data_IF_604580306413
#
_entry.id   IF_604580306413
#
_cell.length_a   1.000
_cell.length_b   1.000
_cell.length_c   1.000
_cell.angle_alpha   90.00
_cell.angle_beta   90.00
_cell.angle_gamma   90.00
#
_symmetry.space_group_name_H-M   'P 1'
#
loop_
_entity.id
_entity.type
_entity.pdbx_description
1 polymer ?
#
# COMPACT_ATOMS: atom_id res chain seq x y z
N UNK A 1 -23.18 5.26 0.14
CA UNK A 1 -22.05 6.39 -0.40
C UNK A 1 -20.79 6.69 -0.52
N UNK A 2 -20.32 5.67 -0.83
CA UNK A 2 -18.74 5.57 -0.48
C UNK A 2 -17.55 6.01 -2.14
N UNK A 3 -16.98 6.07 -2.11
CA UNK A 3 -16.19 6.06 -3.50
C UNK A 3 -15.20 5.03 -3.46
N UNK A 4 -14.81 4.95 -2.30
CA UNK A 4 -13.66 3.61 -2.33
C UNK A 4 -13.93 2.22 -1.31
N UNK A 5 -13.92 1.38 -1.41
CA UNK A 5 -13.94 0.25 -0.44
C UNK A 5 -12.57 -0.27 0.23
N UNK A 6 -12.44 -0.04 1.55
CA UNK A 6 -11.16 -0.92 2.01
C UNK A 6 -11.06 -2.40 2.90
N UNK A 7 -9.92 -3.46 2.74
CA UNK A 7 -10.00 -4.05 3.55
C UNK A 7 -8.58 -4.59 4.00
N UNK A 8 -8.96 -4.24 5.54
CA UNK A 8 -7.74 -4.53 6.49
C UNK A 8 -7.72 -5.60 6.67
N UNK A 9 -6.44 -6.57 6.28
CA UNK A 9 -5.91 -7.92 5.93
C UNK A 9 -4.88 -7.95 7.17
N UNK A 10 -4.83 -7.36 8.61
CA UNK A 10 -3.40 -7.41 9.20
C UNK A 10 -2.97 -8.40 9.28
N UNK A 11 -3.59 -9.63 9.87
CA UNK A 11 -3.13 -10.59 10.24
C UNK A 11 -3.03 -11.59 9.05
N UNK A 12 -3.91 -11.57 7.82
CA UNK A 12 -3.55 -12.29 6.72
C UNK A 12 -1.69 -12.56 6.53
N UNK A 13 -1.25 -11.98 6.75
CA UNK A 13 0.27 -11.59 6.78
C UNK A 13 1.19 -12.35 7.07
N UNK A 14 0.43 -12.86 8.34
CA UNK A 14 1.06 -14.25 8.97
C UNK A 14 0.67 -15.80 8.83
N UNK A 15 -0.06 -15.80 7.84
CA UNK A 15 -0.78 -16.93 7.68
C UNK A 15 0.18 -17.24 6.38
N UNK A 16 1.49 -18.60 6.38
CA UNK A 16 1.74 -19.75 5.08
C UNK A 16 1.19 -20.09 4.21
N UNK A 17 2.11 -20.69 2.68
CA UNK A 17 1.41 -21.16 2.16
C UNK A 17 0.02 -21.00 2.03
N UNK A 18 -0.40 -22.16 2.09
CA UNK A 18 -2.13 -23.05 1.19
C UNK A 18 -2.63 -22.19 2.56
N UNK A 19 -2.71 -21.78 3.84
CA UNK A 19 -3.07 -21.30 4.63
C UNK A 19 -3.78 -19.60 4.18
N UNK A 20 -2.64 -19.25 4.14
CA UNK A 20 -3.09 -17.68 3.42
C UNK A 20 -4.46 -17.77 2.09
N UNK A 21 -3.92 -18.95 1.42
CA UNK A 21 -5.36 -19.25 0.48
C UNK A 21 -6.50 -19.39 0.60
N UNK A 22 -6.52 -20.73 1.80
CA UNK A 22 -7.84 -20.97 2.41
C UNK A 22 -8.10 -19.84 3.32
N UNK A 23 -8.11 -19.38 4.62
CA UNK A 23 -8.45 -18.11 5.32
C UNK A 23 -8.25 -17.15 4.87
N UNK A 24 -7.94 -16.40 4.00
CA UNK A 24 -7.55 -15.17 3.48
C UNK A 24 -8.00 -14.82 1.94
N UNK A 25 -7.63 -15.06 1.20
CA UNK A 25 -7.71 -14.57 -0.43
C UNK A 25 -8.61 -15.27 -0.82
N UNK A 26 -9.28 -16.20 -0.78
CA UNK A 26 -10.59 -16.83 -1.14
C UNK A 26 -11.86 -15.55 -0.79
N UNK A 27 -11.96 -15.28 0.24
CA UNK A 27 -12.62 -14.45 0.86
C UNK A 27 -12.49 -13.08 0.54
N UNK A 28 -11.39 -12.46 0.18
CA UNK A 28 -11.19 -11.19 -0.27
C UNK A 28 -11.96 -11.21 -1.68
N UNK A 29 -11.22 -12.36 -2.59
CA UNK A 29 -12.09 -12.42 -3.62
C UNK A 29 -13.67 -12.34 -3.87
N UNK A 30 -14.51 -13.32 -2.82
CA UNK A 30 -15.72 -13.14 -3.05
C UNK A 30 -16.33 -12.14 -2.20
N UNK A 31 -15.79 -11.28 -1.44
CA UNK A 31 -16.08 -9.83 -1.06
C UNK A 31 -16.27 -9.40 -2.18
N UNK A 32 -14.98 -8.89 -2.78
CA UNK A 32 -14.67 -8.03 -3.97
C UNK A 32 -16.09 -8.26 -5.04
N UNK A 33 -15.94 -9.54 -5.52
CA UNK A 33 -17.11 -10.12 -6.76
C UNK A 33 -18.30 -10.01 -5.79
N UNK A 34 -18.79 -10.08 -5.14
CA UNK A 34 -19.99 -9.40 -4.41
C UNK A 34 -19.97 -7.96 -4.48
N UNK A 35 -18.94 -7.29 -4.47
CA UNK A 35 -19.68 -5.28 -4.68
C UNK A 35 -18.88 -5.13 -6.20
N UNK A 36 -18.70 -5.76 -6.89
CA UNK A 36 -18.58 -5.61 -8.48
C UNK A 36 -19.76 -4.45 -8.77
N UNK A 37 -20.91 -4.82 -8.73
CA UNK A 37 -22.05 -4.43 -9.10
C UNK A 37 -22.20 -2.78 -8.92
N UNK A 38 -21.54 -2.47 -7.74
CA UNK A 38 -21.45 -0.61 -7.24
C UNK A 38 -20.42 -0.14 -8.40
N UNK A 39 -19.65 -0.86 -8.94
CA UNK A 39 -19.11 -0.19 -9.90
C UNK A 39 -17.59 0.71 -8.80
N UNK A 40 -17.20 0.10 -7.89
CA UNK A 40 -16.60 1.29 -7.12
C UNK A 40 -14.99 0.11 -6.33
N UNK A 41 -14.05 1.10 -6.65
CA UNK A 41 -12.41 0.35 -6.58
C UNK A 41 -12.56 -0.48 -5.03
N UNK A 42 -11.59 -1.33 -5.19
CA UNK A 42 -11.45 -1.93 -3.25
C UNK A 42 -9.98 -1.94 -3.55
N UNK A 43 -9.60 -1.84 -2.43
CA UNK A 43 -8.20 -1.07 -2.03
C UNK A 43 -8.25 -2.63 -0.55
N UNK A 44 -6.78 -3.58 -0.91
CA UNK A 44 -6.95 -4.58 -0.18
C UNK A 44 -5.41 -4.75 0.69
N UNK A 45 -5.50 -4.41 1.59
CA UNK A 45 -4.33 -4.19 2.65
C UNK A 45 -3.83 -5.05 3.47
N UNK A 46 -2.46 -5.28 3.38
CA UNK A 46 -1.85 -6.70 3.59
C UNK A 46 -0.12 -6.26 4.30
N UNK A 47 -0.59 -7.16 5.47
CA UNK A 47 1.25 -6.64 6.46
C UNK A 47 2.07 -8.19 5.71
N UNK A 48 3.33 -7.44 5.75
CA UNK A 48 4.51 -8.91 5.09
C UNK A 48 3.95 -9.29 4.00
N UNK A 49 3.66 -9.05 3.10
CA UNK A 49 3.63 -9.27 1.62
C UNK A 49 4.51 -10.27 1.16
N UNK A 50 5.92 -10.10 1.59
CA UNK A 50 7.18 -10.53 0.75
C UNK A 50 6.83 -11.97 0.51
N UNK A 51 6.13 -12.79 1.49
CA UNK A 51 6.30 -14.34 1.04
C UNK A 51 4.87 -14.69 0.31
N UNK A 52 4.39 -14.12 0.01
CA UNK A 52 2.79 -14.53 -0.85
C UNK A 52 2.45 -13.58 -1.70
N UNK A 53 3.72 -13.03 -2.40
CA UNK A 53 3.41 -12.48 -3.75
C UNK A 53 2.67 -13.33 -4.95
N UNK A 54 2.90 -14.58 -4.83
CA UNK A 54 2.51 -15.41 -6.31
C UNK A 54 1.22 -15.56 -5.94
N UNK A 55 0.83 -15.95 -4.30
CA UNK A 55 -0.80 -15.68 -3.91
C UNK A 55 -1.43 -14.47 -4.16
N UNK A 56 -1.04 -13.09 -3.65
CA UNK A 56 -1.34 -12.20 -4.12
C UNK A 56 -1.79 -11.74 -5.94
N UNK A 57 -0.88 -12.16 -6.67
CA UNK A 57 -1.59 -11.90 -8.52
C UNK A 57 -2.53 -12.84 -8.09
N UNK A 58 -2.84 -13.89 -7.38
CA UNK A 58 -4.43 -14.60 -8.09
C UNK A 58 -5.70 -13.25 -6.98
N UNK A 59 -4.99 -12.36 -6.47
CA UNK A 59 -6.42 -11.61 -5.99
C UNK A 59 -7.22 -10.98 -7.03
N UNK A 60 -8.35 -10.34 -6.98
CA UNK A 60 -8.94 -9.95 -8.18
C UNK A 60 -9.44 -8.49 -7.26
N UNK A 61 -8.31 -7.28 -6.86
CA UNK A 61 -8.55 -6.13 -6.70
C UNK A 61 -8.12 -5.32 -7.30
N UNK A 62 -8.18 -3.99 -7.02
CA UNK A 62 -8.14 -2.69 -7.97
C UNK A 62 -6.49 -2.11 -7.34
N UNK A 63 -6.49 -2.16 -6.26
CA UNK A 63 -5.49 -1.49 -5.28
C UNK A 63 -4.69 -2.62 -4.21
N UNK A 64 -3.67 -2.51 -4.18
CA UNK A 64 -2.80 -3.88 -3.01
C UNK A 64 -2.00 -2.32 -2.13
N UNK A 65 -2.93 -2.27 -0.49
CA UNK A 65 -1.84 -1.63 0.13
C UNK A 65 -1.21 -2.49 0.74
N UNK A 66 0.24 -1.98 1.15
CA UNK A 66 1.55 -2.24 1.68
C UNK A 66 2.27 -1.70 2.47
N UNK A 67 2.96 -2.92 3.66
CA UNK A 67 3.78 -2.09 4.75
C UNK A 67 5.21 -1.95 3.76
N UNK A 68 5.80 -1.45 4.92
CA UNK A 68 7.50 -1.35 4.32
C UNK A 68 8.24 -2.32 4.69
N UNK A 69 7.71 -3.34 4.79
CA UNK A 69 8.61 -4.73 4.56
C UNK A 69 9.23 -4.94 3.37
N UNK A 70 8.28 -4.31 2.69
CA UNK A 70 8.70 -4.48 0.79
C UNK A 70 9.09 -3.27 -0.34
N UNK A 71 9.76 -3.30 -0.94
CA UNK A 71 9.78 -1.94 -1.54
C UNK A 71 8.54 -2.29 -2.67
N UNK A 72 8.20 -0.41 -2.93
CA UNK A 72 7.12 -1.05 -4.27
C UNK A 72 7.17 -1.50 -5.60
N UNK A 73 8.91 -1.63 -5.79
CA UNK A 73 9.95 -1.95 -7.13
C UNK A 73 9.54 -3.48 -6.90
N UNK A 74 10.00 -4.33 -6.01
CA UNK A 74 9.41 -5.33 -5.73
C UNK A 74 8.76 -6.34 -5.20
N UNK A 75 7.85 -4.91 -4.61
CA UNK A 75 6.16 -5.96 -4.72
C UNK A 75 5.56 -5.85 -6.53
N UNK A 76 5.82 -4.73 -7.14
CA UNK A 76 5.69 -4.55 -8.85
C UNK A 76 5.96 -5.94 -9.18
N UNK A 77 7.37 -5.76 -9.11
CA UNK A 77 8.35 -7.33 -10.11
C UNK A 77 7.57 -8.85 -9.55
N UNK A 78 7.39 -8.77 -8.28
CA UNK A 78 6.80 -10.43 -7.51
C UNK A 78 5.15 -10.17 -8.06
N UNK A 79 4.62 -9.03 -8.29
CA UNK A 79 3.35 -9.30 -8.63
C UNK A 79 2.92 -9.38 -10.35
N UNK A 80 4.04 -9.15 -10.70
CA UNK A 80 4.20 -8.78 -12.39
C UNK A 80 2.93 -7.69 -12.79
N UNK A 81 3.36 -6.33 -12.13
CA UNK A 81 2.57 -5.25 -12.60
C UNK A 81 1.33 -5.29 -12.45
N UNK A 82 0.67 -6.19 -11.84
CA UNK A 82 -0.85 -6.47 -11.70
C UNK A 82 -1.43 -5.41 -11.14
N UNK A 83 -0.95 -4.88 -9.75
CA UNK A 83 -2.00 -3.49 -9.03
C UNK A 83 -1.88 -2.17 -8.98
N UNK A 84 -2.33 -1.25 -9.16
CA UNK A 84 -2.20 0.20 -8.23
C UNK A 84 -1.57 -0.42 -6.89
N UNK A 85 -0.87 0.42 -6.18
CA UNK A 85 0.18 -0.22 -4.93
C UNK A 85 -0.26 1.01 -4.42
N UNK A 86 -0.50 0.93 -2.69
CA UNK A 86 -0.89 2.12 -1.84
C UNK A 86 0.13 1.90 -0.83
N UNK A 87 0.92 2.77 -0.59
CA UNK A 87 1.95 2.69 0.78
C UNK A 87 2.99 3.74 -0.06
N UNK A 88 4.22 3.27 0.68
CA UNK A 88 4.64 2.43 2.20
C UNK A 88 5.50 2.99 2.98
N UNK A 89 5.59 4.73 3.13
CA UNK A 89 6.43 4.57 4.18
C UNK A 89 6.28 4.32 5.81
N UNK A 90 7.52 3.83 5.75
CA UNK A 90 8.08 3.25 7.33
C UNK A 90 7.16 4.74 8.09
N UNK A 91 6.52 4.01 9.31
CA UNK A 91 5.74 5.17 9.92
C UNK A 91 6.94 5.71 11.24
N UNK A 92 8.02 4.90 11.35
CA UNK A 92 9.35 5.41 12.05
C UNK A 92 10.03 5.92 11.89
N UNK A 93 9.98 6.63 10.67
CA UNK A 93 10.43 7.59 9.51
C UNK A 93 10.02 9.13 9.94
N UNK A 94 8.72 9.36 10.75
CA UNK A 94 8.25 10.42 11.06
C UNK A 94 8.28 10.77 12.35
N UNK A 95 9.29 9.71 12.99
CA UNK A 95 9.76 9.70 14.64
C UNK A 95 11.68 11.26 14.42
N UNK A 96 11.94 10.83 13.11
CA UNK A 96 13.13 11.26 12.72
C UNK A 96 13.18 12.77 12.11
N UNK A 97 14.24 13.63 11.54
CA UNK A 97 14.16 14.96 11.03
C UNK A 97 13.70 15.07 9.90
N UNK A 98 13.13 16.59 9.91
CA UNK A 98 12.60 16.60 8.52
C UNK A 98 12.79 16.22 7.52
N UNK A 99 14.33 17.03 6.92
CA UNK A 99 15.33 16.09 6.16
C UNK A 99 14.98 14.80 5.56
N UNK A 100 14.97 14.22 6.62
CA UNK A 100 14.83 12.47 6.82
C UNK A 100 13.70 11.98 5.96
N UNK A 101 12.56 12.43 6.70
CA UNK A 101 11.45 12.34 5.91
C UNK A 101 11.18 12.99 4.53
N UNK A 102 11.65 13.82 4.33
CA UNK A 102 11.68 14.52 2.41
C UNK A 102 12.33 13.47 1.81
N UNK A 103 13.62 12.94 2.19
CA UNK A 103 14.25 12.08 1.69
C UNK A 103 14.20 10.61 1.50
N UNK A 104 13.36 9.96 2.35
CA UNK A 104 12.45 8.95 1.95
C UNK A 104 11.21 8.61 1.34
N UNK A 105 10.11 10.19 1.18
CA UNK A 105 9.09 10.24 0.45
C UNK A 105 10.00 10.71 -0.96
N UNK A 106 11.17 11.45 -1.37
CA UNK A 106 11.84 11.25 -2.71
C UNK A 106 12.21 9.55 -3.18
N UNK A 107 12.75 8.77 -2.06
CA UNK A 107 12.96 7.56 -2.03
C UNK A 107 11.37 6.45 -3.20
N UNK A 108 10.38 6.79 -2.05
CA UNK A 108 9.44 6.16 -2.64
C UNK A 108 9.07 6.58 -4.04
N UNK A 109 8.52 8.08 -4.15
CA UNK A 109 8.48 8.34 -4.93
C UNK A 109 9.04 8.18 -6.50
N UNK A 110 10.91 7.82 -6.39
CA UNK A 110 11.20 7.81 -7.64
C UNK A 110 11.16 6.32 -8.18
N UNK A 111 10.63 5.56 -6.96
CA UNK A 111 10.61 4.17 -7.40
C UNK A 111 9.53 3.82 -7.78
N UNK A 112 8.79 4.30 -8.03
CA UNK A 112 7.42 4.12 -8.53
C UNK A 112 7.03 3.55 -9.98
N UNK A 113 6.61 2.41 -10.44
CA UNK A 113 6.59 2.16 -11.80
C UNK A 113 4.85 3.16 -12.16
N UNK A 114 5.34 3.69 -13.02
CA UNK A 114 4.41 4.83 -13.54
C UNK A 114 3.19 3.83 -14.53
N UNK A 115 3.01 2.41 -14.54
CA UNK A 115 2.00 1.55 -15.31
C UNK A 115 0.87 1.41 -14.42
N UNK A 116 0.75 1.30 -13.23
CA UNK A 116 -0.67 1.05 -12.96
C UNK A 116 -1.11 1.94 -11.76
N UNK A 117 -0.47 3.12 -11.56
CA UNK A 117 -0.69 4.13 -10.34
C UNK A 117 0.44 3.49 -9.15
N UNK A 118 0.13 4.63 -8.25
CA UNK A 118 0.71 4.79 -7.26
C UNK A 118 -0.61 5.75 -6.21
N UNK A 119 -0.68 5.04 -4.41
CA UNK A 119 -1.26 6.08 -3.61
C UNK A 119 -0.34 5.88 -2.61
N UNK A 120 0.06 7.56 -2.32
CA UNK A 120 1.09 7.78 -1.35
C UNK A 120 0.24 7.30 0.30
N UNK A 121 0.65 6.27 0.75
CA UNK A 121 0.53 6.24 2.51
C UNK A 121 1.57 6.00 3.09
N UNK A 122 1.29 5.90 4.41
CA UNK A 122 2.53 5.01 5.61
C UNK A 122 1.94 3.52 5.72
N UNK A 123 3.16 2.70 5.74
CA UNK A 123 2.97 1.52 5.47
C UNK A 123 2.42 0.75 6.73
N UNK A 124 2.34 1.30 7.62
CA UNK A 124 1.22 0.92 9.37
C UNK A 124 0.40 1.48 9.67
N UNK A 125 -0.27 1.99 10.69
CA UNK A 125 -0.85 3.12 11.43
C UNK A 125 -0.04 3.73 12.25
N UNK A 126 -0.48 5.38 12.24
CA UNK A 126 0.41 6.02 13.53
C UNK A 126 0.61 5.25 14.55
N UNK A 127 1.18 5.74 15.77
CA UNK A 127 1.56 5.06 16.42
C UNK A 127 1.60 6.21 17.64
N UNK A 128 0.85 6.07 18.94
CA UNK A 128 0.85 7.31 20.09
C UNK A 128 1.71 8.64 20.22
N UNK A 129 2.65 8.08 19.64
CA UNK A 129 4.54 8.25 20.41
C UNK A 129 4.81 9.78 19.03
N UNK A 130 3.99 9.54 18.20
CA UNK A 130 4.22 10.63 16.83
C UNK A 130 3.98 11.73 17.25
N UNK A 131 4.60 12.85 17.03
CA UNK A 131 4.33 14.02 17.33
C UNK A 131 3.13 14.51 15.54
N UNK A 132 1.91 15.29 15.82
CA UNK A 132 1.41 15.38 14.71
C UNK A 132 1.52 16.24 13.96
N UNK A 133 2.97 17.45 14.37
CA UNK A 133 3.42 18.27 13.44
C UNK A 133 4.35 17.61 12.26
N UNK A 134 4.77 16.53 12.64
CA UNK A 134 5.42 15.15 11.79
C UNK A 134 4.78 15.23 10.26
N UNK A 135 3.28 14.66 10.76
CA UNK A 135 2.45 14.77 9.44
C UNK A 135 2.14 15.85 8.74
N UNK A 136 1.75 17.22 9.58
CA UNK A 136 2.25 18.28 8.53
C UNK A 136 3.33 18.27 7.86
N UNK A 137 4.16 18.20 7.98
CA UNK A 137 5.94 18.07 7.61
C UNK A 137 5.59 17.20 6.33
N UNK A 138 4.67 15.61 6.59
CA UNK A 138 4.99 14.92 5.75
C UNK A 138 4.02 15.42 4.57
N UNK A 139 2.73 16.02 4.95
CA UNK A 139 1.94 16.60 3.65
C UNK A 139 2.97 17.43 2.73
N UNK A 140 2.91 18.52 3.53
CA UNK A 140 4.09 19.61 3.08
C UNK A 140 4.94 19.10 2.11
N UNK A 141 5.99 18.67 2.49
CA UNK A 141 6.78 17.36 1.28
C UNK A 141 6.08 16.88 0.26
N UNK A 142 5.20 16.23 0.73
CA UNK A 142 4.40 15.28 -0.60
C UNK A 142 3.52 16.31 -1.57
N UNK A 143 3.14 17.61 -0.97
CA UNK A 143 2.65 18.71 -1.82
C UNK A 143 3.66 19.27 -2.77
N UNK A 144 5.10 19.61 -2.13
CA UNK A 144 6.49 20.21 -2.84
C UNK A 144 6.80 18.91 -4.28
N UNK A 145 6.76 17.80 -3.35
CA UNK A 145 8.07 16.82 -4.27
C UNK A 145 6.78 15.86 -5.62
N UNK A 146 5.42 15.73 -5.02
CA UNK A 146 4.64 14.69 -5.68
C UNK A 146 4.60 15.08 -7.55
N UNK A 147 4.42 16.55 -7.43
CA UNK A 147 4.33 16.76 -9.00
C UNK A 147 4.93 16.46 -10.19
N UNK A 148 6.59 16.33 -9.57
CA UNK A 148 7.68 15.54 -10.09
C UNK A 148 7.47 14.33 -10.71
N UNK A 149 6.58 13.48 -10.45
CA UNK A 149 6.04 12.00 -10.50
C UNK A 149 4.86 11.64 -10.92
N UNK A 150 4.11 12.55 -11.11
CA UNK A 150 2.58 12.17 -11.69
C UNK A 150 2.63 12.15 -12.73
N UNK A 151 1.80 11.19 -13.47
CA UNK A 151 1.40 10.48 -14.43
C UNK A 151 0.52 12.40 -15.11
N UNK A 152 1.05 12.41 -16.21
CA UNK A 152 0.47 13.57 -17.20
C UNK A 152 -0.38 12.87 -18.17
#
# INVERSE_FOLDING_TARGET
GVDVTMIFDTWGGLLEGDLYEEFSLQYINTIHSSLKSYKKPMIYYIRNPYTKLVNIQKLDVDVVGIDSSITISEFNKGTGDKFCVQGNLDVEILKLSNNKIEEEVIKILSNINNTTGHIFNLGTGITPDIDPAKLKTLIDVLAKVSPRYTIK
#
